data_IF_543451355043
#
_entry.id   IF_543451355043
#
_cell.length_a   1.000
_cell.length_b   1.000
_cell.length_c   1.000
_cell.angle_alpha   90.00
_cell.angle_beta   90.00
_cell.angle_gamma   90.00
#
_symmetry.space_group_name_H-M   'P 1'
#
loop_
_entity.id
_entity.type
_entity.pdbx_description
1 polymer ?
#
# COMPACT_ATOMS: atom_id res chain seq x y z
N UNK A 1 -6.95 25.65 -16.03
CA UNK A 1 -5.96 24.88 -15.15
C UNK A 1 -5.44 23.33 -15.10
N UNK A 2 -3.51 23.11 -15.13
CA UNK A 2 -3.43 21.79 -15.71
C UNK A 2 -3.69 20.82 -14.65
N UNK A 3 -3.33 19.53 -15.05
CA UNK A 3 -3.88 18.43 -14.17
C UNK A 3 -3.15 18.63 -12.77
N UNK A 4 -2.00 19.33 -12.84
CA UNK A 4 -1.39 19.74 -11.31
C UNK A 4 -1.83 20.44 -10.55
N UNK A 5 -2.12 21.23 -11.42
CA UNK A 5 -2.86 22.77 -10.56
C UNK A 5 -4.33 22.26 -9.92
N UNK A 6 -4.92 21.21 -10.53
CA UNK A 6 -6.16 20.53 -10.02
C UNK A 6 -6.07 19.68 -9.10
N UNK A 7 -4.72 19.18 -9.36
CA UNK A 7 -4.56 17.65 -7.80
C UNK A 7 -3.93 18.83 -6.60
N UNK A 8 -3.18 19.85 -6.90
CA UNK A 8 -3.22 20.90 -5.84
C UNK A 8 -4.47 21.58 -5.04
N UNK A 9 -5.46 22.14 -5.97
CA UNK A 9 -6.57 22.51 -5.72
C UNK A 9 -7.74 21.39 -4.91
N UNK A 10 -7.31 20.34 -4.95
CA UNK A 10 -7.71 18.75 -4.05
C UNK A 10 -9.05 17.95 -4.81
N UNK A 11 -8.64 18.25 -6.16
CA UNK A 11 -9.63 17.25 -7.49
C UNK A 11 -8.60 16.39 -7.56
N UNK A 12 -8.62 15.02 -6.35
CA UNK A 12 -7.14 14.11 -6.71
C UNK A 12 -7.81 12.75 -6.78
N UNK A 13 -9.17 12.49 -6.53
CA UNK A 13 -10.13 11.47 -6.87
C UNK A 13 -10.48 11.35 -8.63
N UNK A 14 -10.56 12.86 -8.78
CA UNK A 14 -10.81 13.13 -10.29
C UNK A 14 -9.62 12.87 -11.26
N UNK A 15 -8.62 13.62 -10.52
CA UNK A 15 -7.58 13.24 -11.45
C UNK A 15 -6.88 11.92 -11.60
N UNK A 16 -6.63 11.66 -10.69
CA UNK A 16 -6.39 9.77 -10.92
C UNK A 16 -7.62 9.26 -11.88
N UNK A 17 -8.35 9.64 -11.71
CA UNK A 17 -9.27 8.95 -12.47
C UNK A 17 -9.05 9.45 -13.86
N UNK A 18 -8.60 10.43 -14.33
CA UNK A 18 -8.29 10.68 -15.54
C UNK A 18 -6.85 10.00 -15.89
N UNK A 19 -6.42 10.00 -15.26
CA UNK A 19 -4.41 9.39 -14.97
C UNK A 19 -5.14 8.07 -15.52
N UNK A 20 -5.43 7.54 -14.88
CA UNK A 20 -6.15 6.05 -15.49
C UNK A 20 -6.82 5.87 -16.78
N UNK A 21 -7.54 7.02 -17.31
CA UNK A 21 -7.98 6.72 -18.61
C UNK A 21 -6.48 7.42 -19.74
N UNK A 22 -5.65 8.09 -19.22
CA UNK A 22 -5.08 8.38 -19.79
C UNK A 22 -5.27 9.90 -20.44
N UNK A 23 -6.49 10.28 -20.35
CA UNK A 23 -7.04 11.45 -20.50
C UNK A 23 -7.04 12.47 -19.80
N UNK A 24 -7.27 14.03 -20.14
CA UNK A 24 -7.63 14.66 -19.54
C UNK A 24 -9.17 15.23 -19.22
N UNK A 25 -10.55 15.57 -18.23
CA UNK A 25 -11.32 16.00 -18.30
C UNK A 25 -11.96 16.70 -19.57
N UNK A 26 -10.78 17.24 -20.45
CA UNK A 26 -11.71 17.71 -22.15
C UNK A 26 -11.01 16.98 -23.05
N UNK A 27 -10.72 15.40 -22.74
CA UNK A 27 -10.16 14.33 -23.73
C UNK A 27 -9.03 14.42 -24.62
N UNK A 28 -8.18 15.28 -23.44
CA UNK A 28 -6.64 16.17 -24.70
C UNK A 28 -5.86 14.05 -23.98
N UNK A 29 -4.81 13.67 -24.36
CA UNK A 29 -3.88 12.88 -23.73
C UNK A 29 -2.84 13.72 -22.78
N UNK A 30 -2.93 12.72 -21.44
CA UNK A 30 -2.27 13.49 -20.67
C UNK A 30 -0.79 12.73 -20.87
N UNK A 31 -0.03 13.93 -20.90
CA UNK A 31 1.36 13.64 -21.30
C UNK A 31 2.47 12.79 -19.87
N UNK A 32 3.33 11.70 -20.44
CA UNK A 32 4.02 11.03 -19.18
C UNK A 32 4.65 11.82 -17.97
N UNK A 33 4.77 13.24 -18.01
CA UNK A 33 5.52 14.29 -17.46
C UNK A 33 4.41 14.62 -16.32
N UNK A 34 3.48 14.97 -16.82
CA UNK A 34 2.35 15.38 -15.98
C UNK A 34 2.11 14.00 -15.14
N UNK A 35 1.75 13.05 -15.53
CA UNK A 35 1.38 11.91 -14.70
C UNK A 35 2.16 11.42 -13.63
N UNK A 36 3.56 11.65 -13.89
CA UNK A 36 4.37 11.14 -13.12
C UNK A 36 4.46 11.97 -12.14
N UNK A 37 4.13 13.66 -12.41
CA UNK A 37 4.41 14.68 -11.13
C UNK A 37 3.22 14.28 -10.28
N UNK A 38 1.71 14.34 -10.67
CA UNK A 38 0.77 13.77 -9.99
C UNK A 38 1.17 12.57 -9.17
N UNK A 39 1.68 11.63 -9.80
CA UNK A 39 2.09 10.28 -8.89
C UNK A 39 3.42 10.59 -7.86
N UNK A 40 4.30 11.04 -8.21
CA UNK A 40 5.18 11.57 -6.87
C UNK A 40 4.49 12.73 -6.69
N UNK A 41 3.83 13.68 -6.48
CA UNK A 41 2.99 14.42 -5.18
C UNK A 41 2.01 13.84 -4.71
N UNK A 42 1.66 13.01 -4.86
CA UNK A 42 0.62 11.95 -4.46
C UNK A 42 1.21 11.05 -3.14
N UNK A 43 2.50 10.49 -3.58
CA UNK A 43 3.20 9.64 -2.53
C UNK A 43 4.10 10.88 -1.64
N UNK A 44 5.07 11.59 -1.96
CA UNK A 44 5.06 12.47 -1.50
C UNK A 44 4.01 13.28 -0.02
N UNK A 45 2.91 13.36 -0.53
CA UNK A 45 2.05 13.25 0.57
C UNK A 45 1.98 11.99 1.38
N UNK A 46 1.77 10.95 0.96
CA UNK A 46 1.43 9.76 1.81
C UNK A 46 2.55 9.68 2.53
N UNK A 47 3.87 9.77 1.98
CA UNK A 47 4.83 9.96 3.29
C UNK A 47 4.56 10.37 4.31
N UNK A 48 4.56 11.35 3.93
CA UNK A 48 4.11 12.97 5.23
C UNK A 48 3.23 12.41 6.26
N UNK A 49 2.70 11.47 5.73
CA UNK A 49 0.99 11.24 6.43
C UNK A 49 1.50 9.70 7.22
N UNK A 50 2.63 9.14 6.60
CA UNK A 50 2.88 8.08 7.60
C UNK A 50 4.25 8.72 8.34
N UNK A 51 4.83 9.39 8.00
CA UNK A 51 5.75 10.22 9.21
C UNK A 51 5.33 10.73 10.33
N UNK A 52 3.14 11.53 9.85
CA UNK A 52 2.81 11.97 10.66
C UNK A 52 2.11 10.67 11.84
N UNK A 53 1.84 9.39 11.52
CA UNK A 53 1.44 8.90 11.85
C UNK A 53 1.96 7.72 12.86
N UNK A 54 3.13 7.52 12.54
CA UNK A 54 4.19 6.54 13.13
C UNK A 54 4.37 6.76 14.75
N UNK A 55 5.00 7.82 14.77
CA UNK A 55 5.16 8.83 16.17
C UNK A 55 4.04 8.82 17.13
N UNK A 56 2.77 9.18 16.87
CA UNK A 56 1.57 9.49 17.44
C UNK A 56 0.87 8.28 17.54
N UNK A 57 0.96 7.14 16.83
CA UNK A 57 0.47 5.62 17.20
C UNK A 57 1.71 5.29 18.41
N UNK A 58 3.06 5.58 18.47
CA UNK A 58 4.00 5.55 19.49
C UNK A 58 3.89 5.59 21.01
N UNK A 59 3.77 7.15 20.69
CA UNK A 59 3.13 8.21 21.42
C UNK A 59 1.85 7.47 22.24
N UNK A 60 0.75 6.74 21.54
CA UNK A 60 -0.38 6.33 22.40
C UNK A 60 -0.34 4.78 22.53
N UNK A 61 0.67 4.65 22.82
CA UNK A 61 1.30 3.03 23.17
C UNK A 61 1.19 2.02 21.56
N UNK A 62 1.02 2.35 20.79
CA UNK A 62 0.67 1.30 19.85
C UNK A 62 2.35 0.50 19.58
N UNK A 63 1.62 -1.02 19.58
CA UNK A 63 3.47 -1.79 19.74
C UNK A 63 3.38 -2.52 18.40
N UNK A 64 4.25 -2.04 17.47
CA UNK A 64 4.41 -1.92 16.39
C UNK A 64 5.04 -3.42 16.42
N UNK A 65 5.05 -4.71 15.07
CA UNK A 65 5.24 -5.40 14.69
C UNK A 65 4.39 -6.76 14.91
N UNK A 66 4.91 -7.94 14.24
CA UNK A 66 4.09 -8.91 14.31
C UNK A 66 3.83 -10.09 15.28
N UNK A 67 3.49 -9.75 16.21
CA UNK A 67 3.62 -10.01 17.23
C UNK A 67 2.96 -11.93 17.65
N UNK A 68 2.25 -11.90 16.57
CA UNK A 68 2.15 -13.42 16.54
C UNK A 68 3.02 -14.50 16.02
N UNK A 69 4.02 -13.69 15.78
CA UNK A 69 5.71 -14.42 15.59
C UNK A 69 6.36 -14.86 16.51
N UNK A 70 5.61 -14.31 17.50
CA UNK A 70 6.21 -14.18 19.04
C UNK A 70 5.84 -15.91 19.92
N UNK A 71 5.44 -16.99 19.45
CA UNK A 71 5.16 -17.92 19.94
C UNK A 71 6.41 -18.77 19.53
N UNK A 72 6.93 -19.92 20.28
CA UNK A 72 8.39 -20.04 20.84
C UNK A 72 8.74 -21.00 19.22
N UNK A 73 9.33 -20.44 18.14
CA UNK A 73 9.97 -20.94 17.19
C UNK A 73 11.26 -20.51 16.95
N UNK A 74 12.28 -20.90 17.39
CA UNK A 74 13.76 -20.81 17.47
C UNK A 74 13.71 -21.32 16.27
N UNK A 75 12.74 -21.74 14.85
CA UNK A 75 13.26 -22.48 13.60
C UNK A 75 12.72 -21.84 12.42
N UNK A 76 12.28 -20.10 12.51
CA UNK A 76 12.15 -19.71 10.95
C UNK A 76 12.52 -18.50 11.64
N UNK A 77 14.07 -17.95 11.07
CA UNK A 77 14.33 -16.34 11.59
C UNK A 77 13.75 -15.95 9.79
N UNK A 78 12.22 -15.56 10.30
CA UNK A 78 11.89 -14.69 9.35
C UNK A 78 11.71 -13.68 9.46
N UNK A 79 12.37 -12.72 9.38
CA UNK A 79 12.68 -10.87 9.24
C UNK A 79 11.83 -10.47 8.72
N UNK A 80 10.19 -10.24 8.67
CA UNK A 80 9.13 -9.91 7.97
C UNK A 80 8.73 -8.05 8.59
N UNK A 81 8.69 -8.32 9.79
CA UNK A 81 9.47 -6.78 10.61
C UNK A 81 10.34 -5.50 10.14
N UNK A 82 10.71 -5.49 9.47
CA UNK A 82 11.81 -4.00 9.50
C UNK A 82 11.42 -3.06 9.69
N UNK A 83 10.28 -2.40 10.62
CA UNK A 83 9.93 -1.11 10.91
C UNK A 83 9.11 -0.90 10.18
N UNK A 84 8.21 -0.08 11.22
CA UNK A 84 6.79 0.60 10.96
C UNK A 84 6.64 1.57 9.40
N UNK A 85 7.96 2.12 9.10
CA UNK A 85 8.33 2.42 7.38
C UNK A 85 10.19 2.51 7.45
N UNK A 86 10.16 2.24 6.27
CA UNK A 86 11.39 1.62 5.43
C UNK A 86 11.76 2.57 4.31
N UNK A 87 12.98 3.45 4.37
CA UNK A 87 12.77 4.65 3.10
C UNK A 87 12.70 3.83 1.94
N UNK A 88 13.21 4.16 0.65
CA UNK A 88 13.78 3.55 -0.56
C UNK A 88 14.87 2.96 -0.28
N UNK A 89 14.80 1.91 -0.99
CA UNK A 89 16.01 1.73 -1.55
C UNK A 89 17.27 2.45 -2.14
N UNK A 90 18.44 2.52 -1.75
CA UNK A 90 19.24 3.34 -2.91
C UNK A 90 19.26 3.29 -4.44
N UNK A 91 19.05 1.93 -4.68
CA UNK A 91 19.51 1.59 -6.31
C UNK A 91 17.90 0.85 -6.56
N UNK A 92 16.66 1.98 -5.93
CA UNK A 92 15.51 1.09 -6.48
C UNK A 92 14.85 1.62 -8.13
N UNK A 93 15.92 2.33 -8.76
CA UNK A 93 15.39 1.83 -10.35
C UNK A 93 16.22 0.88 -11.03
N UNK A 94 16.93 0.71 -10.26
CA UNK A 94 17.37 -0.78 -10.92
C UNK A 94 16.63 -2.14 -10.61
N UNK A 95 15.70 -2.14 -9.40
CA UNK A 95 14.70 -2.96 -8.95
C UNK A 95 13.45 -2.87 -9.66
N UNK A 96 13.21 -1.63 -9.89
CA UNK A 96 12.18 -1.15 -10.92
C UNK A 96 12.60 -1.83 -12.30
N UNK A 97 13.49 -1.45 -12.62
CA UNK A 97 14.22 -1.97 -14.35
C UNK A 97 13.97 -3.45 -14.55
N UNK A 98 14.59 -4.40 -13.40
CA UNK A 98 14.94 -5.18 -13.02
C UNK A 98 13.40 -6.80 -13.10
N UNK A 99 12.69 -5.89 -12.45
CA UNK A 99 11.24 -6.45 -12.41
C UNK A 99 9.89 -6.08 -13.61
N UNK A 100 10.39 -4.92 -14.58
CA UNK A 100 9.81 -4.69 -15.18
C UNK A 100 9.90 -5.38 -16.49
N UNK A 101 11.83 -6.11 -16.37
CA UNK A 101 12.16 -7.18 -17.54
C UNK A 101 11.53 -8.56 -17.68
N UNK A 102 11.14 -8.47 -16.32
CA UNK A 102 10.67 -10.06 -16.17
C UNK A 102 9.18 -10.04 -15.81
N UNK A 103 8.49 -9.10 -15.40
CA UNK A 103 6.99 -8.62 -15.14
C UNK A 103 6.09 -8.18 -16.15
N UNK A 104 6.96 -7.79 -17.15
CA UNK A 104 6.26 -6.32 -17.76
C UNK A 104 5.84 -5.06 -17.18
N UNK A 105 5.10 -4.19 -17.87
CA UNK A 105 5.00 -2.98 -17.23
C UNK A 105 4.28 -2.97 -15.72
N UNK A 106 5.40 -2.40 -14.51
CA UNK A 106 4.49 -2.19 -13.21
C UNK A 106 3.81 -0.39 -13.81
N UNK A 107 2.57 -1.27 -12.63
CA UNK A 107 1.27 0.43 -12.85
C UNK A 107 2.50 2.09 -11.99
N UNK A 108 2.41 2.77 -12.94
CA UNK A 108 2.76 4.18 -12.20
C UNK A 108 2.40 4.43 -10.83
N UNK A 109 1.73 4.59 -9.95
CA UNK A 109 1.40 4.24 -8.29
C UNK A 109 2.00 3.58 -8.06
N UNK A 110 2.72 1.92 -8.16
CA UNK A 110 3.21 1.62 -7.57
C UNK A 110 4.95 2.02 -7.59
N UNK A 111 5.30 2.54 -8.52
CA UNK A 111 6.90 3.12 -8.75
C UNK A 111 6.75 3.71 -8.45
N UNK A 112 5.96 5.04 -8.41
CA UNK A 112 5.92 6.21 -7.00
C UNK A 112 5.75 5.79 -5.92
N UNK A 113 5.20 5.35 -5.56
CA UNK A 113 5.71 4.12 -4.15
C UNK A 113 6.83 4.03 -3.48
N UNK A 114 7.45 2.78 -4.41
CA UNK A 114 8.80 2.63 -4.14
C UNK A 114 9.77 3.45 -4.00
N UNK A 115 9.68 4.52 -4.73
CA UNK A 115 10.53 5.56 -5.29
C UNK A 115 10.44 6.66 -4.13
N UNK A 116 9.16 7.06 -3.52
CA UNK A 116 9.15 8.23 -2.61
C UNK A 116 8.86 7.55 -1.15
N UNK A 117 8.06 6.56 -1.09
CA UNK A 117 7.66 5.75 0.37
C UNK A 117 8.55 4.97 0.81
N UNK A 118 8.93 4.16 -0.11
CA UNK A 118 9.76 2.60 0.19
C UNK A 118 9.12 1.55 0.37
N UNK A 119 8.96 1.02 1.99
CA UNK A 119 7.64 0.08 2.74
C UNK A 119 7.06 1.10 3.85
N UNK A 120 6.15 0.43 4.09
CA UNK A 120 5.45 0.64 5.37
C UNK A 120 4.67 -0.49 5.90
N UNK A 121 4.47 -0.86 6.90
CA UNK A 121 4.16 -2.09 8.21
C UNK A 121 3.72 -1.49 9.50
N UNK A 122 2.38 -1.58 9.49
CA UNK A 122 1.90 -1.05 10.61
C UNK A 122 0.77 -1.94 11.41
N UNK A 123 1.85 -3.19 11.10
CA UNK A 123 1.13 -4.08 11.88
C UNK A 123 1.44 -3.94 13.38
N UNK A 124 1.09 -4.37 14.00
CA UNK A 124 1.14 -4.53 15.67
C UNK A 124 -0.02 -4.27 16.51
N UNK A 125 -0.35 -4.04 17.70
CA UNK A 125 -1.43 -3.97 18.44
C UNK A 125 -1.45 -2.82 19.17
N UNK A 126 -2.66 -2.03 19.27
CA UNK A 126 -3.05 -1.08 20.34
C UNK A 126 -4.17 -2.23 21.30
N UNK A 127 -4.11 -2.14 23.02
CA UNK A 127 -4.55 -2.70 23.39
C UNK A 127 -5.95 -2.54 24.31
N UNK A 128 -6.32 -1.51 23.66
CA UNK A 128 -7.94 -0.99 24.19
C UNK A 128 -8.61 -0.99 23.13
N UNK A 129 -8.47 -1.04 21.62
CA UNK A 129 -8.75 -0.99 20.92
C UNK A 129 -9.77 -2.72 20.81
N UNK A 130 -10.56 -2.94 20.02
CA UNK A 130 -11.00 -4.66 19.56
C UNK A 130 -10.21 -5.43 19.12
N UNK A 131 -9.92 -6.66 19.37
CA UNK A 131 -9.07 -7.61 18.93
C UNK A 131 -9.92 -8.03 17.60
N UNK A 132 -10.13 -6.80 16.37
CA UNK A 132 -10.64 -7.08 15.36
C UNK A 132 -9.83 -7.15 14.58
N UNK A 133 -9.55 -7.80 13.06
CA UNK A 133 -9.04 -7.63 11.77
C UNK A 133 -9.10 -5.73 11.35
N UNK A 134 -8.34 -5.22 11.77
CA UNK A 134 -8.35 -3.53 11.25
C UNK A 134 -7.56 -3.37 10.55
N UNK A 135 -6.81 -4.29 9.43
CA UNK A 135 -6.25 -4.14 8.57
C UNK A 135 -5.22 -2.98 8.42
N UNK A 136 -4.33 -2.68 9.32
CA UNK A 136 -3.13 -2.00 9.47
C UNK A 136 -2.40 -2.20 8.21
N UNK A 137 -2.32 -0.74 7.53
CA UNK A 137 -1.77 -0.19 6.06
C UNK A 137 -0.31 -1.17 6.33
N UNK A 138 -0.06 -1.78 4.99
CA UNK A 138 1.01 -2.90 5.09
C UNK A 138 1.04 -2.43 3.10
N UNK A 139 2.54 -2.41 3.22
CA UNK A 139 2.83 -1.97 1.59
C UNK A 139 4.27 -2.83 1.62
N UNK A 140 4.75 -4.39 1.18
CA UNK A 140 6.04 -4.58 1.06
C UNK A 140 7.12 -3.86 0.29
N UNK A 141 8.37 -4.07 0.81
CA UNK A 141 9.20 -3.63 0.02
C UNK A 141 9.13 -4.34 -1.76
N UNK A 142 9.75 -3.75 -2.71
CA UNK A 142 9.73 -4.17 -3.87
C UNK A 142 10.43 -5.61 -4.34
N UNK A 143 11.50 -6.01 -3.43
CA UNK A 143 11.76 -7.62 -3.34
C UNK A 143 10.87 -8.23 -3.00
N UNK A 144 10.10 -7.95 -1.85
CA UNK A 144 9.21 -8.88 -0.56
C UNK A 144 7.94 -9.62 -1.80
N UNK A 145 7.64 -8.23 -2.47
CA UNK A 145 6.32 -8.30 -3.63
C UNK A 145 6.91 -9.25 -4.32
N UNK A 146 7.97 -9.35 -5.32
CA UNK A 146 8.17 -10.60 -6.02
C UNK A 146 8.86 -12.11 -5.54
N UNK A 147 9.62 -11.56 -4.51
CA UNK A 147 10.33 -13.22 -4.25
C UNK A 147 9.14 -14.32 -4.33
N UNK A 148 7.70 -13.90 -3.64
CA UNK A 148 6.79 -14.85 -3.28
C UNK A 148 6.18 -15.26 -4.99
N UNK A 149 6.88 -15.03 -5.99
CA UNK A 149 6.42 -15.53 -7.56
C UNK A 149 7.77 -16.20 -7.94
N UNK A 150 8.64 -16.17 -7.57
CA UNK A 150 9.96 -16.89 -7.68
C UNK A 150 9.69 -17.85 -7.04
N UNK A 151 9.10 -17.76 -5.46
CA UNK A 151 8.94 -19.05 -4.69
C UNK A 151 7.90 -20.01 -5.62
N UNK A 152 6.29 -19.60 -6.23
CA UNK A 152 5.47 -20.52 -6.54
C UNK A 152 5.59 -20.71 -8.13
N UNK A 153 6.69 -19.92 -9.22
CA UNK A 153 7.31 -21.04 -9.96
C UNK A 153 8.18 -21.84 -10.14
N UNK A 154 8.51 -22.48 -8.60
CA UNK A 154 9.02 -24.00 -8.99
C UNK A 154 8.51 -24.70 -7.94
N UNK A 155 7.36 -24.27 -7.38
CA UNK A 155 6.41 -25.30 -6.69
C UNK A 155 5.66 -26.09 -7.53
N UNK A 156 5.10 -25.34 -8.70
CA UNK A 156 4.28 -25.97 -10.09
C UNK A 156 4.46 -26.40 -11.11
N UNK A 157 4.78 -27.78 -11.15
CA UNK A 157 5.08 -28.42 -12.22
C UNK A 157 4.14 -27.89 -13.52
N UNK A 158 4.73 -27.16 -14.34
CA UNK A 158 4.73 -27.74 -15.60
C UNK A 158 3.21 -26.33 -16.42
N UNK A 159 3.02 -25.18 -15.84
CA UNK A 159 2.24 -24.58 -17.05
C UNK A 159 2.42 -23.45 -16.99
N UNK A 160 3.22 -22.57 -17.95
CA UNK A 160 2.86 -21.21 -18.30
C UNK A 160 1.80 -20.41 -18.95
N UNK A 161 1.10 -19.35 -19.13
CA UNK A 161 1.78 -18.47 -17.87
C UNK A 161 0.53 -18.02 -17.10
N UNK A 162 0.96 -18.09 -15.94
CA UNK A 162 0.29 -17.52 -14.58
C UNK A 162 0.45 -15.51 -15.12
N UNK A 163 -0.53 -14.83 -14.94
CA UNK A 163 0.12 -13.62 -14.81
C UNK A 163 0.87 -13.17 -13.18
N UNK A 164 1.45 -12.61 -13.63
CA UNK A 164 2.75 -11.96 -13.07
C UNK A 164 1.69 -11.29 -11.24
N UNK A 165 1.39 -12.02 -10.53
CA UNK A 165 1.05 -11.31 -9.45
C UNK A 165 1.90 -10.83 -8.07
N UNK A 166 1.83 -9.32 -8.38
CA UNK A 166 2.66 -8.61 -7.63
C UNK A 166 1.68 -8.71 -6.39
N UNK A 167 2.61 -9.14 -4.95
CA UNK A 167 1.93 -8.94 -3.90
C UNK A 167 2.04 -8.18 -2.61
N UNK A 168 1.20 -7.05 -2.91
CA UNK A 168 1.58 -5.57 -2.03
C UNK A 168 1.41 -5.71 -0.86
N UNK A 169 0.54 -6.68 -0.18
CA UNK A 169 0.30 -6.85 1.34
C UNK A 169 -0.17 -8.39 2.11
N UNK A 170 -0.01 -8.75 2.78
CA UNK A 170 -0.79 -9.42 3.16
C UNK A 170 -2.56 -9.55 3.58
N UNK A 171 -3.19 -10.24 3.73
CA UNK A 171 -4.64 -9.95 4.12
C UNK A 171 -4.55 -9.27 5.69
N UNK A 172 -6.48 -9.16 6.03
CA UNK A 172 -6.10 -8.27 7.38
C UNK A 172 -6.05 -9.67 8.38
N UNK A 173 -6.39 -10.70 7.86
CA UNK A 173 -5.98 -11.63 9.29
C UNK A 173 -4.80 -12.27 9.61
N UNK A 174 -4.06 -12.21 8.36
CA UNK A 174 -2.25 -12.27 8.49
C UNK A 174 -1.65 -11.88 9.12
N UNK A 175 -2.07 -10.38 9.13
CA UNK A 175 -1.79 -9.26 9.95
C UNK A 175 -1.34 -9.64 11.41
N UNK A 176 -2.21 -10.74 12.02
CA UNK A 176 -2.65 -10.51 13.24
C UNK A 176 -2.33 -12.21 13.86
N UNK A 177 -2.31 -13.51 12.40
CA UNK A 177 -2.47 -14.50 13.24
C UNK A 177 -1.24 -15.23 11.95
N UNK A 178 -0.51 -15.97 12.48
CA UNK A 178 -0.51 -17.26 10.81
C UNK A 178 -1.58 -17.76 9.88
N UNK A 179 -2.54 -18.06 10.44
CA UNK A 179 -3.36 -18.49 9.87
C UNK A 179 -3.71 -17.76 8.45
N UNK A 180 -3.12 -18.30 7.64
CA UNK A 180 -3.11 -17.38 6.05
C UNK A 180 -4.77 -17.19 5.49
N UNK A 181 -4.54 -16.29 4.57
CA UNK A 181 -5.77 -15.74 3.48
C UNK A 181 -5.28 -15.77 2.11
N UNK A 182 -5.31 -14.76 1.54
CA UNK A 182 -5.29 -14.20 0.20
C UNK A 182 -4.56 -13.00 -0.02
N UNK A 183 -3.20 -12.71 -0.37
CA UNK A 183 -2.62 -11.29 -0.31
C UNK A 183 -3.67 -10.60 -1.33
N UNK A 184 -3.03 -8.69 -0.81
CA UNK A 184 -3.90 -8.08 -1.77
C UNK A 184 -2.82 -7.48 -2.74
N UNK A 185 -3.19 -8.51 -4.18
CA UNK A 185 -2.35 -8.04 -5.36
C UNK A 185 -2.68 -7.21 -6.37
N UNK A 186 -1.77 -7.33 -7.52
CA UNK A 186 -1.96 -6.41 -8.78
C UNK A 186 -1.32 -7.61 -10.14
N UNK A 187 -2.27 -7.92 -10.64
CA UNK A 187 -1.92 -8.61 -12.05
C UNK A 187 -1.02 -7.45 -12.26
N UNK A 188 0.41 -8.64 -13.01
CA UNK A 188 1.18 -7.47 -14.12
C UNK A 188 1.27 -8.46 -15.42
N UNK A 189 1.39 -8.08 -16.40
CA UNK A 189 1.80 -6.27 -16.81
C UNK A 189 0.40 -5.97 -16.56
N UNK A 190 0.43 -4.68 -16.34
CA UNK A 190 -0.89 -3.28 -15.78
C UNK A 190 -0.40 -2.61 -16.84
N UNK A 191 -1.15 -1.69 -17.75
CA UNK A 191 -0.90 -0.35 -18.59
C UNK A 191 -1.80 0.49 -17.47
N UNK A 192 -2.44 0.22 -16.30
CA UNK A 192 -3.29 1.14 -16.24
C UNK A 192 -2.08 1.82 -15.05
N UNK A 193 -2.51 3.40 -14.54
CA UNK A 193 -1.74 4.23 -13.76
C UNK A 193 -2.02 3.77 -12.44
N UNK A 194 -3.11 3.22 -11.82
CA UNK A 194 -3.36 2.56 -10.59
C UNK A 194 -4.64 1.68 -11.17
N UNK A 195 -4.16 0.22 -11.01
CA UNK A 195 -4.81 -0.49 -10.98
C UNK A 195 -5.52 -1.20 -9.75
N UNK A 196 -6.95 -2.09 -9.96
CA UNK A 196 -7.37 -2.62 -8.88
C UNK A 196 -6.52 -3.43 -8.12
N UNK A 197 -6.48 -3.25 -6.60
CA UNK A 197 -5.93 -4.04 -5.46
C UNK A 197 -6.68 -5.19 -5.22
N UNK A 198 -6.65 -6.17 -5.67
CA UNK A 198 -7.35 -7.83 -5.82
C UNK A 198 -7.64 -7.81 -4.46
N UNK A 199 -8.60 -8.84 -4.23
CA UNK A 199 -8.78 -9.33 -2.66
C UNK A 199 -9.22 -8.24 -1.50
N UNK A 200 -8.49 -6.96 -1.73
CA UNK A 200 -8.85 -6.17 -0.82
C UNK A 200 -10.29 -5.66 -0.70
N UNK A 201 -10.84 -5.91 0.35
CA UNK A 201 -12.15 -5.70 1.07
C UNK A 201 -13.05 -4.10 -0.11
N UNK A 202 -12.35 -3.52 0.05
CA UNK A 202 -13.09 -2.26 -0.15
C UNK A 202 -12.78 -2.39 -2.09
N UNK A 203 -12.54 -3.19 -2.97
CA UNK A 203 -12.73 -3.43 -3.94
C UNK A 203 -12.13 -2.42 -5.11
N UNK A 204 -10.99 -1.58 -4.41
CA UNK A 204 -10.81 -0.51 -4.77
C UNK A 204 -9.46 -0.28 -5.48
N UNK A 205 -8.76 0.84 -6.06
CA UNK A 205 -7.38 0.82 -6.48
C UNK A 205 -6.59 1.22 -5.34
N UNK A 206 -5.14 0.70 -5.86
CA UNK A 206 -3.98 1.18 -5.12
C UNK A 206 -4.24 2.50 -4.02
N UNK A 207 -4.18 4.14 -4.69
CA UNK A 207 -4.18 4.57 -4.53
C UNK A 207 -5.60 5.14 -3.33
N UNK A 208 -6.61 4.64 -3.57
CA UNK A 208 -7.88 4.68 -3.42
C UNK A 208 -7.69 3.62 -1.95
N UNK A 209 -7.26 2.53 -1.79
CA UNK A 209 -6.65 1.95 -0.80
C UNK A 209 -6.03 3.24 0.24
N UNK A 210 -5.04 2.99 -0.33
CA UNK A 210 -4.14 4.66 0.59
C UNK A 210 -4.95 5.78 0.91
N UNK A 211 -6.31 5.84 0.00
CA UNK A 211 -7.23 7.22 0.49
C UNK A 211 -7.88 6.51 2.24
N UNK A 212 -8.41 5.55 2.00
CA UNK A 212 -8.98 4.84 2.63
C UNK A 212 -8.26 4.74 4.02
N UNK A 213 -7.43 3.98 3.94
CA UNK A 213 -6.52 3.71 5.10
C UNK A 213 -6.43 5.37 6.16
N UNK A 214 -5.54 6.43 5.43
CA UNK A 214 -5.82 7.95 5.95
C UNK A 214 -6.53 8.42 6.52
N UNK A 215 -7.91 7.73 5.50
CA UNK A 215 -9.42 8.11 6.37
C UNK A 215 -9.36 7.76 7.63
N UNK A 216 -8.91 6.61 7.76
CA UNK A 216 -9.57 5.53 9.02
C UNK A 216 -8.21 5.54 9.69
N UNK A 217 -6.79 6.35 10.16
CA UNK A 217 -6.06 6.79 10.63
C UNK A 217 -4.44 5.59 10.26
N UNK A 218 -4.80 5.05 9.11
CA UNK A 218 -3.72 3.97 9.21
C UNK A 218 -4.62 2.57 8.88
N UNK A 219 -5.53 2.52 9.17
CA UNK A 219 -6.40 1.12 9.85
C UNK A 219 -7.86 0.89 9.11
N UNK A 220 -7.72 0.82 7.57
CA UNK A 220 -8.89 0.62 7.08
C UNK A 220 -9.53 -0.52 6.92
N UNK A 221 -9.18 -1.32 7.81
CA UNK A 221 -10.42 -2.58 8.46
C UNK A 221 -10.97 -1.92 9.31
N UNK A 222 -11.21 -0.73 10.21
CA UNK A 222 -12.50 0.06 10.72
C UNK A 222 -13.53 0.48 10.46
N UNK A 223 -13.55 0.88 8.45
CA UNK A 223 -14.48 1.20 7.91
C UNK A 223 -15.34 -0.09 7.84
N UNK A 224 -14.99 -1.43 8.17
CA UNK A 224 -15.67 -2.44 7.68
C UNK A 224 -16.62 -3.06 8.88
N UNK A 225 -15.99 -2.33 10.49
CA UNK A 225 -16.47 -2.58 11.60
C UNK A 225 -17.10 -1.87 12.15
N UNK A 226 -17.38 -0.45 11.07
CA UNK A 226 -18.21 0.46 11.27
C UNK A 226 -18.04 1.76 12.13
N UNK A 227 -18.90 2.50 12.34
CA UNK A 227 -18.74 3.87 13.25
C UNK A 227 -18.63 3.21 15.24
N UNK A 228 -19.13 2.46 15.32
CA UNK A 228 -19.98 1.55 16.40
C UNK A 228 -18.72 1.31 17.28
N UNK A 229 -18.01 0.80 16.54
CA UNK A 229 -17.14 -0.22 16.86
C UNK A 229 -15.70 -0.16 16.90
N UNK A 230 -15.45 1.58 15.54
CA UNK A 230 -14.22 1.71 15.34
C UNK A 230 -13.54 3.12 16.82
N UNK A 231 -12.69 3.13 17.02
CA UNK A 231 -12.10 4.32 18.41
C UNK A 231 -11.51 5.03 17.71
N UNK A 232 -13.09 5.95 17.50
CA UNK A 232 -13.38 6.99 16.58
C UNK A 232 -12.79 8.35 17.27
N UNK A 233 -12.46 8.42 18.58
CA UNK A 233 -11.14 9.55 18.97
C UNK A 233 -9.90 9.64 18.49
N UNK A 234 -9.89 8.21 18.62
CA UNK A 234 -8.24 7.87 18.24
C UNK A 234 -8.04 8.55 16.56
N UNK A 235 -8.56 7.62 16.01
CA UNK A 235 -8.96 7.84 14.62
C UNK A 235 -8.69 9.30 13.97
N UNK A 236 -9.90 10.36 15.02
CA UNK A 236 -9.21 11.68 15.04
C UNK A 236 -8.06 12.34 15.28
N UNK A 237 -7.71 12.00 16.30
CA UNK A 237 -6.51 12.15 16.72
C UNK A 237 -4.81 11.92 15.36
N UNK A 238 -5.46 10.42 14.74
CA UNK A 238 -4.09 10.01 14.12
C UNK A 238 -4.86 10.98 13.01
N UNK A 239 -5.67 11.30 12.43
CA UNK A 239 -5.74 12.19 11.32
C UNK A 239 -5.60 13.45 11.17
N UNK A 240 -5.09 14.03 12.18
CA UNK A 240 -4.93 15.57 12.27
C UNK A 240 -3.97 16.12 11.59
N UNK A 241 -4.04 16.32 10.49
CA UNK A 241 -2.45 17.51 9.77
C UNK A 241 -2.03 16.58 8.71
N UNK A 242 -3.12 15.11 8.45
CA UNK A 242 -3.00 14.20 7.47
C UNK A 242 -3.22 15.25 6.20
N UNK A 243 -2.27 14.66 4.85
CA UNK A 243 -2.87 15.52 3.70
C UNK A 243 -3.92 14.92 2.87
N UNK A 244 -4.71 15.54 2.08
CA UNK A 244 -5.11 14.92 0.95
C UNK A 244 -4.32 14.40 -0.07
N UNK A 245 -4.75 12.65 -0.78
CA UNK A 245 -4.10 12.44 -1.19
C UNK A 245 -5.21 11.97 -2.73
#
# INVERSE_FOLDING_TARGET
MSTMERYFSGECEAVWAELNCGVDRFGKPISTEDAEAVAWETMRRVRHNIEILIPRLTEMGYDFGNHWLKWPSERIGIPWFRGAHVPPDANIEEKIAFWEAKAGSIPLALKAFWREVGSVDLCGIMTHWPRSCHDPLMVWPIDEVFEYYEYSKYSHSGQPPYTFCASISVDDVMKYTPAGGADYFIDLPEALADPLLKIEPNRTTFVNYLRIAFEWGGFPGFKQLGYKDAPMEDIAKLREGLLSI
#
